data_IF_642765427962
#
_entry.id   IF_642765427962
#
_cell.length_a   1.000
_cell.length_b   1.000
_cell.length_c   1.000
_cell.angle_alpha   90.00
_cell.angle_beta   90.00
_cell.angle_gamma   90.00
#
_symmetry.space_group_name_H-M   'P 1'
#
loop_
_entity.id
_entity.type
_entity.pdbx_description
1 polymer ?
#
# COMPACT_ATOMS: atom_id res chain seq x y z
N UNK A 1 -13.18 23.81 -29.13
CA UNK A 1 -12.21 24.64 -28.48
C UNK A 1 -11.53 23.66 -27.27
N UNK A 2 -10.64 22.83 -27.69
CA UNK A 2 -9.77 21.60 -26.81
C UNK A 2 -9.30 22.84 -25.40
N UNK A 3 -10.17 22.33 -24.80
CA UNK A 3 -9.54 22.68 -23.29
C UNK A 3 -7.83 22.11 -22.88
N UNK A 4 -7.05 22.92 -23.21
CA UNK A 4 -5.79 22.70 -22.73
C UNK A 4 -5.69 22.22 -21.18
N UNK A 5 -5.61 20.88 -21.28
CA UNK A 5 -5.85 20.15 -19.72
C UNK A 5 -3.87 20.47 -19.70
N UNK A 6 -4.01 21.56 -18.90
CA UNK A 6 -2.57 21.78 -18.44
C UNK A 6 -2.31 20.99 -17.46
N UNK A 7 -1.18 19.80 -18.13
CA UNK A 7 -0.86 18.96 -17.21
C UNK A 7 -0.33 18.95 -16.16
N UNK A 8 -0.90 18.55 -15.15
CA UNK A 8 0.25 18.63 -13.42
C UNK A 8 1.22 18.27 -13.58
N UNK A 9 1.94 18.60 -12.48
CA UNK A 9 3.31 18.19 -12.24
C UNK A 9 3.44 16.91 -11.82
N UNK A 10 2.20 15.91 -11.52
CA UNK A 10 2.33 14.45 -11.68
C UNK A 10 2.26 13.50 -13.17
N UNK A 11 1.21 14.05 -13.68
CA UNK A 11 0.69 13.54 -15.52
C UNK A 11 2.16 13.53 -15.99
N UNK A 12 2.98 14.71 -15.98
CA UNK A 12 3.89 14.73 -16.58
C UNK A 12 5.34 13.58 -15.92
N UNK A 13 5.37 13.59 -15.03
CA UNK A 13 6.47 12.53 -14.46
C UNK A 13 5.78 11.03 -15.35
N UNK A 14 4.35 11.19 -15.15
CA UNK A 14 3.68 10.01 -15.57
C UNK A 14 3.90 9.56 -17.20
N UNK A 15 3.61 10.50 -17.66
CA UNK A 15 4.38 10.45 -19.17
C UNK A 15 5.97 10.48 -19.69
N UNK A 16 6.66 10.97 -18.52
CA UNK A 16 8.33 10.71 -18.78
C UNK A 16 7.91 9.18 -18.19
N UNK A 17 7.90 8.15 -17.67
CA UNK A 17 7.75 6.92 -17.75
C UNK A 17 7.49 6.01 -18.59
N UNK A 18 6.13 6.43 -19.65
CA UNK A 18 6.01 6.49 -21.10
C UNK A 18 7.27 6.51 -22.06
N UNK A 19 7.64 7.49 -21.97
CA UNK A 19 8.76 7.59 -22.94
C UNK A 19 9.89 6.41 -22.56
N UNK A 20 10.27 6.84 -21.37
CA UNK A 20 11.39 5.55 -20.60
C UNK A 20 10.60 4.13 -21.08
N UNK A 21 9.67 4.04 -20.72
CA UNK A 21 9.21 2.03 -21.75
C UNK A 21 9.16 2.35 -23.15
N UNK A 22 8.80 3.28 -24.06
CA UNK A 22 8.71 3.12 -25.49
C UNK A 22 10.57 2.93 -25.93
N UNK A 23 10.94 4.06 -24.79
CA UNK A 23 12.69 3.71 -25.01
C UNK A 23 13.61 2.39 -25.35
N UNK A 24 12.59 1.67 -24.15
CA UNK A 24 12.90 0.17 -23.93
C UNK A 24 12.25 -0.40 -25.04
N UNK A 25 11.49 -0.80 -25.02
CA UNK A 25 10.57 -1.80 -25.92
C UNK A 25 11.46 -1.44 -27.76
N UNK A 26 12.14 -0.36 -27.74
CA UNK A 26 12.39 -0.09 -29.24
C UNK A 26 13.67 -0.44 -29.14
N UNK A 27 14.45 -0.83 -28.04
CA UNK A 27 15.62 -1.81 -28.08
C UNK A 27 15.92 -3.30 -28.15
N UNK A 28 16.87 -3.38 -29.45
CA UNK A 28 17.00 -4.63 -30.04
C UNK A 28 17.49 -6.00 -28.80
N UNK A 29 16.61 -7.07 -28.77
CA UNK A 29 17.07 -8.35 -27.79
C UNK A 29 17.06 -7.65 -26.35
N UNK A 30 16.34 -6.64 -26.13
CA UNK A 30 16.18 -6.39 -24.09
C UNK A 30 15.13 -6.99 -23.90
N UNK A 31 14.78 -7.93 -22.78
CA UNK A 31 13.98 -8.69 -22.76
C UNK A 31 13.30 -8.47 -21.44
N UNK A 32 14.13 -8.03 -20.57
CA UNK A 32 13.63 -7.57 -19.12
C UNK A 32 13.79 -6.22 -18.98
N UNK A 33 12.58 -4.90 -18.38
CA UNK A 33 12.83 -4.19 -17.91
C UNK A 33 13.05 -3.91 -16.48
N UNK A 34 14.06 -3.89 -15.64
CA UNK A 34 13.96 -3.55 -14.76
C UNK A 34 14.31 -1.60 -14.02
N UNK A 35 13.00 -1.16 -13.74
CA UNK A 35 12.69 -0.02 -13.06
C UNK A 35 13.63 -0.20 -11.75
N UNK A 36 14.72 0.87 -11.42
CA UNK A 36 15.34 0.67 -10.36
C UNK A 36 15.03 2.07 -9.46
N UNK A 37 14.06 2.46 -8.29
CA UNK A 37 13.65 3.24 -8.25
C UNK A 37 14.06 3.83 -6.44
N UNK A 38 14.03 4.99 -6.18
CA UNK A 38 13.57 5.38 -5.26
C UNK A 38 12.28 5.15 -4.39
N UNK A 39 12.07 5.52 -2.66
CA UNK A 39 11.10 4.59 -2.27
C UNK A 39 10.04 5.26 -2.56
N UNK A 40 10.39 7.07 -2.89
CA UNK A 40 8.84 8.22 -3.29
C UNK A 40 8.80 8.16 -4.40
N UNK A 41 9.19 7.21 -5.30
CA UNK A 41 8.68 6.79 -7.13
C UNK A 41 8.45 5.51 -7.06
N UNK A 42 8.15 4.72 -6.18
CA UNK A 42 7.27 3.11 -6.33
C UNK A 42 6.08 3.65 -6.72
N UNK A 43 5.59 3.96 -6.25
CA UNK A 43 4.50 4.60 -6.51
C UNK A 43 3.76 5.18 -7.99
N UNK A 44 4.62 5.86 -8.53
CA UNK A 44 4.56 6.30 -9.90
C UNK A 44 4.95 5.29 -10.99
N UNK A 45 5.63 4.23 -10.50
CA UNK A 45 5.57 3.43 -11.66
C UNK A 45 4.67 2.17 -11.39
N UNK A 46 4.04 2.20 -10.61
CA UNK A 46 2.41 1.51 -9.93
C UNK A 46 1.36 2.03 -11.01
N UNK A 47 1.72 3.41 -10.79
CA UNK A 47 0.77 4.08 -11.56
C UNK A 47 0.41 3.93 -13.11
N UNK A 48 1.92 4.19 -13.45
CA UNK A 48 2.14 3.57 -15.06
C UNK A 48 2.01 2.33 -15.02
N UNK A 49 2.14 1.19 -14.85
CA UNK A 49 1.70 0.29 -14.71
C UNK A 49 -0.24 0.42 -15.13
N UNK A 50 -0.80 0.43 -14.18
CA UNK A 50 -1.99 0.71 -14.16
C UNK A 50 -2.90 1.30 -14.86
N UNK A 51 -2.23 2.70 -15.94
CA UNK A 51 -2.65 3.39 -16.58
C UNK A 51 -2.30 2.32 -18.11
N UNK A 52 -1.51 1.84 -18.30
CA UNK A 52 -1.13 0.82 -19.50
C UNK A 52 -1.84 -0.18 -19.55
N UNK A 53 -1.74 -1.01 -18.10
CA UNK A 53 -2.92 -1.92 -18.40
C UNK A 53 -4.52 -1.42 -18.30
N UNK A 54 -4.80 -0.10 -18.32
CA UNK A 54 -6.53 0.12 -18.92
C UNK A 54 -6.23 0.39 -20.02
N UNK A 55 -7.92 0.83 -20.38
CA UNK A 55 -8.27 1.06 -21.86
C UNK A 55 -7.63 2.69 -22.13
N UNK A 56 -7.09 3.48 -21.00
CA UNK A 56 -6.31 4.60 -20.82
C UNK A 56 -5.10 4.33 -21.72
N UNK A 57 -4.46 3.60 -21.67
CA UNK A 57 -3.30 2.81 -22.38
C UNK A 57 -2.68 3.85 -23.20
N UNK A 58 -1.08 4.40 -23.41
CA UNK A 58 -0.80 5.42 -24.19
C UNK A 58 0.29 4.50 -25.25
N UNK A 59 0.64 3.43 -24.69
CA UNK A 59 1.34 2.56 -25.62
C UNK A 59 0.42 1.27 -25.94
N UNK A 60 0.73 0.53 -27.24
CA UNK A 60 0.37 -0.75 -28.17
C UNK A 60 -0.01 -1.84 -26.96
N UNK A 61 0.92 -1.98 -25.99
CA UNK A 61 1.60 -2.84 -25.61
C UNK A 61 0.38 -3.84 -24.26
N UNK A 62 0.46 -4.79 -24.31
CA UNK A 62 -0.46 -5.66 -23.29
C UNK A 62 -0.25 -6.10 -22.42
N UNK A 63 -0.19 -5.00 -20.77
CA UNK A 63 0.53 -5.27 -19.89
C UNK A 63 -0.21 -6.06 -18.20
N UNK A 64 0.05 -7.21 -18.38
CA UNK A 64 -0.18 -8.09 -17.31
C UNK A 64 0.60 -8.01 -15.88
N UNK A 65 -0.01 -8.16 -14.87
CA UNK A 65 0.61 -8.20 -13.56
C UNK A 65 0.57 -9.75 -12.95
N UNK A 66 1.50 -10.08 -12.22
CA UNK A 66 1.48 -11.45 -11.73
C UNK A 66 2.20 -11.70 -10.68
N UNK A 67 1.17 -11.72 -9.40
CA UNK A 67 1.05 -11.31 -8.12
C UNK A 67 1.49 -12.77 -7.64
N UNK A 68 1.71 -13.99 -8.35
CA UNK A 68 2.09 -15.33 -8.26
C UNK A 68 2.69 -15.77 -7.00
N UNK A 69 2.81 -16.20 -5.58
CA UNK A 69 3.38 -16.57 -4.64
C UNK A 69 4.48 -17.22 -5.36
N UNK A 70 6.00 -17.01 -5.36
CA UNK A 70 6.99 -18.07 -5.15
C UNK A 70 7.42 -18.42 -4.44
N UNK A 71 7.38 -19.96 -4.66
CA UNK A 71 6.90 -21.17 -3.38
C UNK A 71 8.43 -21.67 -3.72
N UNK A 72 9.07 -22.11 -4.91
CA UNK A 72 9.98 -22.86 -5.88
C UNK A 72 10.71 -22.53 -7.07
N UNK A 73 11.86 -23.17 -7.30
CA UNK A 73 12.30 -22.77 -8.74
C UNK A 73 11.82 -23.22 -9.62
N UNK A 74 11.04 -24.90 -9.22
CA UNK A 74 10.61 -25.89 -10.25
C UNK A 74 9.25 -25.72 -10.59
N UNK A 75 8.31 -24.95 -9.78
CA UNK A 75 6.82 -24.76 -9.85
C UNK A 75 6.15 -23.61 -10.38
N UNK A 76 7.51 -22.53 -10.23
CA UNK A 76 7.11 -21.18 -9.98
C UNK A 76 6.70 -20.60 -11.97
N UNK A 77 7.30 -21.48 -12.96
CA UNK A 77 6.85 -20.92 -13.91
C UNK A 77 5.65 -21.72 -14.06
N UNK A 78 5.49 -22.89 -14.13
CA UNK A 78 4.39 -23.52 -14.19
C UNK A 78 2.98 -22.26 -13.63
N UNK A 79 3.11 -22.32 -12.42
CA UNK A 79 2.17 -21.49 -11.95
C UNK A 79 2.07 -19.92 -12.26
N UNK A 80 2.82 -19.41 -13.13
CA UNK A 80 2.33 -18.33 -13.55
C UNK A 80 1.67 -18.42 -14.66
N UNK A 81 2.15 -19.46 -15.75
CA UNK A 81 1.39 -19.75 -16.53
C UNK A 81 0.18 -20.14 -16.41
N UNK A 82 -0.22 -20.92 -15.22
CA UNK A 82 -1.79 -21.17 -14.69
C UNK A 82 -2.46 -20.02 -14.62
N UNK A 83 -1.68 -18.85 -13.65
CA UNK A 83 -2.28 -17.48 -13.64
C UNK A 83 -2.51 -16.84 -14.78
N UNK A 84 -1.94 -17.00 -15.47
CA UNK A 84 -1.70 -16.20 -16.91
C UNK A 84 -3.58 -16.57 -17.92
N UNK A 85 -3.65 -18.27 -17.83
CA UNK A 85 -4.65 -18.90 -18.51
C UNK A 85 -5.82 -18.44 -17.76
N UNK A 86 -6.15 -18.89 -15.95
CA UNK A 86 -6.92 -18.13 -15.30
C UNK A 86 -7.77 -16.59 -15.70
N UNK A 87 -6.74 -15.68 -15.57
CA UNK A 87 -7.11 -14.19 -16.16
C UNK A 87 -7.39 -14.04 -17.71
N UNK A 88 -7.17 -15.06 -18.50
CA UNK A 88 -7.63 -15.18 -19.87
C UNK A 88 -9.11 -15.68 -20.04
N UNK A 89 -9.55 -16.41 -19.08
CA UNK A 89 -10.93 -17.28 -19.03
C UNK A 89 -11.37 -16.79 -17.72
N UNK A 90 -11.11 -16.02 -16.82
CA UNK A 90 -12.15 -14.75 -16.17
C UNK A 90 -12.51 -13.94 -17.24
N UNK A 91 -11.48 -13.06 -17.84
CA UNK A 91 -12.21 -12.22 -19.06
C UNK A 91 -12.87 -12.65 -20.18
N UNK A 92 -12.76 -14.00 -20.57
CA UNK A 92 -13.31 -14.32 -21.83
C UNK A 92 -14.96 -13.94 -21.70
N UNK A 93 -15.86 -14.34 -20.58
CA UNK A 93 -17.41 -13.93 -20.58
C UNK A 93 -17.37 -12.85 -20.74
N UNK A 94 -16.69 -11.35 -20.10
CA UNK A 94 -17.06 -9.90 -20.04
C UNK A 94 -16.37 -9.98 -21.96
N UNK A 95 -15.81 -9.89 -22.08
CA UNK A 95 -14.97 -9.78 -23.60
C UNK A 95 -16.27 -9.96 -24.64
N UNK A 96 -17.04 -11.63 -24.51
CA UNK A 96 -17.67 -11.98 -25.72
C UNK A 96 -18.99 -11.53 -24.69
N UNK A 97 -19.48 -10.99 -23.87
CA UNK A 97 -20.76 -9.69 -23.62
C UNK A 97 -20.26 -8.55 -24.45
N UNK A 98 -19.25 -8.54 -24.62
CA UNK A 98 -18.87 -6.91 -25.63
C UNK A 98 -18.39 -7.26 -27.11
N UNK A 99 -19.02 -8.82 -27.94
CA UNK A 99 -18.40 -8.58 -28.36
C UNK A 99 -17.38 -9.51 -29.24
N UNK A 100 -16.32 -9.61 -28.51
CA UNK A 100 -14.75 -9.87 -28.59
C UNK A 100 -14.81 -11.38 -28.56
N UNK A 101 -14.55 -12.38 -29.50
CA UNK A 101 -14.19 -13.99 -29.32
C UNK A 101 -12.88 -14.17 -29.47
N UNK A 102 -12.76 -14.29 -28.23
CA UNK A 102 -11.01 -15.09 -28.01
C UNK A 102 -10.85 -16.36 -28.67
N UNK A 103 -10.11 -16.63 -29.99
CA UNK A 103 -10.05 -17.53 -30.74
C UNK A 103 -8.88 -18.71 -29.86
N UNK A 104 -7.92 -17.93 -29.10
CA UNK A 104 -7.30 -18.70 -28.41
C UNK A 104 -7.52 -19.44 -27.20
N UNK A 105 -7.25 -21.12 -27.40
CA UNK A 105 -7.77 -21.36 -26.09
C UNK A 105 -6.36 -22.93 -25.55
N UNK A 106 -6.22 -22.74 -23.50
CA UNK A 106 -5.18 -23.43 -23.15
C UNK A 106 -5.22 -24.59 -23.65
N UNK A 107 -3.87 -25.11 -23.89
CA UNK A 107 -3.84 -26.29 -24.60
C UNK A 107 -2.97 -27.15 -23.37
N UNK A 108 -2.05 -28.20 -24.18
CA UNK A 108 -0.88 -29.19 -23.13
C UNK A 108 0.07 -28.18 -22.98
N UNK A 109 0.64 -27.78 -21.45
CA UNK A 109 2.20 -27.14 -21.22
C UNK A 109 2.87 -27.18 -22.91
N UNK A 110 3.08 -26.02 -23.30
CA UNK A 110 4.16 -25.52 -24.28
C UNK A 110 5.83 -26.76 -23.64
N UNK A 111 6.48 -27.47 -24.83
CA UNK A 111 7.51 -27.56 -25.29
C UNK A 111 8.40 -26.60 -24.59
N UNK A 112 9.07 -26.89 -23.71
CA UNK A 112 10.24 -25.68 -23.14
C UNK A 112 11.35 -26.37 -22.76
N UNK A 113 12.79 -25.72 -22.90
CA UNK A 113 13.62 -26.04 -22.40
C UNK A 113 13.64 -26.03 -20.96
N UNK A 114 13.53 -24.78 -20.34
CA UNK A 114 13.60 -24.10 -19.00
C UNK A 114 11.99 -24.04 -18.66
N UNK A 115 11.75 -24.23 -17.55
CA UNK A 115 9.89 -23.79 -16.95
C UNK A 115 10.13 -22.64 -17.03
N UNK A 116 10.79 -21.84 -16.58
CA UNK A 116 11.04 -19.98 -16.53
C UNK A 116 10.27 -19.93 -17.94
N UNK A 117 10.21 -20.01 -19.01
CA UNK A 117 9.81 -20.30 -20.72
C UNK A 117 8.28 -20.69 -20.55
N UNK A 118 7.79 -21.13 -19.90
CA UNK A 118 6.23 -21.59 -19.70
C UNK A 118 5.46 -20.24 -20.04
N UNK A 119 5.09 -19.60 -18.95
CA UNK A 119 4.36 -18.05 -19.11
C UNK A 119 4.49 -17.57 -20.44
N UNK A 120 6.48 -17.16 -21.22
CA UNK A 120 6.54 -16.23 -22.40
C UNK A 120 5.64 -17.28 -23.63
N UNK A 121 5.85 -18.46 -23.67
CA UNK A 121 5.86 -19.21 -24.89
C UNK A 121 4.15 -19.13 -24.59
N UNK A 122 3.33 -18.98 -23.61
CA UNK A 122 1.84 -19.33 -23.49
C UNK A 122 1.49 -17.77 -23.96
N UNK A 123 1.51 -16.49 -23.58
CA UNK A 123 1.89 -15.58 -23.93
C UNK A 123 1.73 -15.42 -25.33
N UNK A 124 3.44 -15.91 -25.71
CA UNK A 124 3.39 -15.70 -27.17
C UNK A 124 2.35 -16.47 -28.10
N UNK A 125 1.71 -17.38 -27.65
CA UNK A 125 0.85 -18.47 -28.37
C UNK A 125 -0.87 -17.42 -28.82
N UNK A 126 -0.79 -16.76 -27.04
CA UNK A 126 -2.03 -16.30 -27.11
C UNK A 126 -1.87 -14.84 -28.30
N UNK A 127 -1.06 -14.36 -27.69
CA UNK A 127 -0.55 -13.29 -29.06
C UNK A 127 -0.90 -13.47 -30.29
N UNK A 128 -0.42 -14.69 -31.14
CA UNK A 128 -0.49 -14.54 -32.24
C UNK A 128 -2.07 -14.82 -32.86
N UNK A 129 -2.83 -15.68 -32.03
CA UNK A 129 -4.10 -15.61 -32.12
C UNK A 129 -5.04 -14.74 -31.68
N UNK A 130 -4.61 -13.44 -31.54
CA UNK A 130 -5.67 -12.67 -30.83
C UNK A 130 -5.08 -11.50 -31.47
N UNK A 131 -5.76 -11.06 -32.43
CA UNK A 131 -5.89 -9.41 -33.27
C UNK A 131 -5.55 -8.31 -31.98
N UNK A 132 -6.32 -8.14 -31.57
CA UNK A 132 -6.00 -7.60 -30.01
C UNK A 132 -4.70 -7.02 -29.21
N UNK A 133 -3.82 -8.13 -29.60
CA UNK A 133 -2.45 -7.61 -29.04
C UNK A 133 -1.60 -6.88 -30.35
N UNK A 134 -1.83 -6.27 -30.77
CA UNK A 134 -1.01 -5.16 -31.71
C UNK A 134 0.35 -5.61 -31.65
N UNK A 135 0.97 -5.10 -30.45
CA UNK A 135 2.60 -5.56 -30.21
C UNK A 135 3.30 -6.36 -29.23
N UNK A 136 3.45 -5.96 -28.20
CA UNK A 136 4.04 -6.17 -27.13
C UNK A 136 3.09 -6.81 -26.27
N UNK A 137 3.48 -8.33 -25.56
CA UNK A 137 2.67 -8.71 -24.49
C UNK A 137 3.72 -8.51 -23.25
N UNK A 138 3.36 -7.77 -22.41
CA UNK A 138 4.31 -7.71 -20.58
C UNK A 138 3.61 -8.35 -19.71
N UNK A 139 5.08 -8.83 -19.20
CA UNK A 139 4.65 -9.72 -17.71
C UNK A 139 5.03 -9.23 -16.49
N UNK A 140 4.44 -8.15 -16.02
CA UNK A 140 4.77 -7.51 -14.83
C UNK A 140 5.09 -8.63 -13.57
N UNK A 141 5.94 -9.33 -13.27
CA UNK A 141 6.23 -10.45 -11.90
C UNK A 141 6.76 -9.13 -10.77
N UNK A 142 5.72 -9.48 -9.80
CA UNK A 142 5.28 -8.92 -8.57
C UNK A 142 4.95 -10.14 -7.89
N UNK A 143 5.71 -11.50 -7.14
CA UNK A 143 5.10 -11.83 -6.03
C UNK A 143 4.80 -11.58 -5.15
N UNK A 144 3.37 -11.73 -4.95
CA UNK A 144 2.81 -11.14 -3.58
C UNK A 144 3.59 -11.58 -2.31
N UNK A 145 4.25 -13.31 -2.29
CA UNK A 145 4.63 -13.41 -1.49
C UNK A 145 5.97 -14.55 -1.70
N UNK A 146 7.30 -14.07 -0.93
CA UNK A 146 8.83 -14.72 -1.95
C UNK A 146 8.70 -14.79 -0.60
N UNK A 147 9.23 -16.17 -0.49
CA UNK A 147 9.98 -16.95 1.19
C UNK A 147 10.98 -16.85 0.78
N UNK A 148 11.65 -17.10 -0.88
CA UNK A 148 13.39 -16.91 -0.60
C UNK A 148 13.48 -15.67 -1.96
N UNK A 149 14.00 -14.98 -1.48
CA UNK A 149 14.14 -13.81 -2.53
C UNK A 149 15.52 -14.27 -3.13
N UNK A 150 16.47 -14.64 -2.42
CA UNK A 150 17.42 -14.79 -3.88
C UNK A 150 17.34 -16.52 -4.50
N UNK A 151 16.53 -17.36 -4.30
CA UNK A 151 16.18 -18.35 -5.10
C UNK A 151 15.19 -17.63 -6.33
N UNK A 152 14.04 -16.45 -6.19
CA UNK A 152 13.60 -16.20 -6.87
C UNK A 152 14.26 -15.20 -7.78
N UNK A 153 15.44 -14.60 -7.48
CA UNK A 153 16.28 -13.92 -8.56
C UNK A 153 17.22 -15.10 -8.98
N UNK A 154 18.24 -16.24 -8.73
CA UNK A 154 18.00 -16.80 -9.38
C UNK A 154 17.14 -17.72 -10.62
N UNK A 155 16.23 -17.89 -10.48
CA UNK A 155 14.88 -18.38 -10.84
C UNK A 155 14.95 -17.30 -12.60
N UNK A 156 14.98 -15.62 -11.93
CA UNK A 156 14.87 -14.80 -13.03
C UNK A 156 16.36 -15.19 -14.06
N UNK A 157 17.19 -14.97 -13.19
CA UNK A 157 18.41 -15.41 -14.05
C UNK A 157 18.29 -16.34 -14.98
N UNK A 158 17.65 -17.82 -14.48
CA UNK A 158 17.77 -18.51 -15.72
C UNK A 158 16.42 -18.71 -16.90
N UNK A 159 15.40 -17.54 -16.62
CA UNK A 159 14.62 -16.79 -17.14
C UNK A 159 14.95 -16.15 -18.01
N UNK A 160 15.66 -15.21 -18.11
CA UNK A 160 16.57 -14.34 -18.60
C UNK A 160 17.62 -15.24 -19.40
N UNK A 161 18.25 -15.95 -19.14
CA UNK A 161 19.16 -16.93 -19.83
C UNK A 161 18.47 -17.33 -21.31
N UNK A 162 17.76 -18.33 -20.47
CA UNK A 162 16.70 -19.12 -21.60
C UNK A 162 15.71 -18.35 -22.67
N UNK A 163 15.66 -16.84 -22.37
CA UNK A 163 15.32 -15.96 -23.55
C UNK A 163 13.62 -16.10 -23.28
N UNK A 164 13.06 -15.28 -24.12
CA UNK A 164 11.54 -15.10 -24.56
C UNK A 164 11.68 -15.45 -25.85
N UNK A 165 10.04 -15.31 -26.47
CA UNK A 165 9.92 -15.29 -27.89
C UNK A 165 9.66 -13.41 -27.80
N UNK A 166 9.83 -12.95 -29.62
CA UNK A 166 10.00 -11.65 -29.33
C UNK A 166 8.74 -10.65 -28.98
N UNK A 167 8.07 -10.87 -29.64
CA UNK A 167 6.65 -10.31 -28.71
C UNK A 167 6.14 -10.43 -27.36
N UNK A 168 7.16 -10.71 -26.14
CA UNK A 168 7.28 -10.66 -24.95
C UNK A 168 8.54 -10.06 -24.20
N UNK A 169 7.77 -9.37 -23.20
CA UNK A 169 8.82 -8.17 -21.80
C UNK A 169 8.39 -8.64 -20.85
N UNK A 170 9.19 -8.89 -19.77
CA UNK A 170 9.13 -8.82 -18.74
C UNK A 170 9.19 -7.27 -17.98
N UNK A 171 8.73 -7.25 -16.87
CA UNK A 171 8.92 -5.86 -16.56
C UNK A 171 8.82 -6.49 -14.20
N UNK A 172 10.11 -5.87 -13.65
CA UNK A 172 10.04 -5.96 -12.52
C UNK A 172 10.39 -4.36 -11.76
N UNK A 173 10.33 -4.44 -10.66
CA UNK A 173 10.58 -2.95 -9.71
C UNK A 173 11.62 -3.06 -8.97
N UNK A 174 12.59 -2.51 -8.76
CA UNK A 174 13.87 -2.64 -7.49
C UNK A 174 13.67 -1.65 -6.73
N UNK A 175 14.34 -1.66 -5.49
CA UNK A 175 14.48 -0.24 -4.64
C UNK A 175 16.19 -0.04 -4.73
N UNK A 176 16.50 1.33 -4.88
CA UNK A 176 17.51 1.80 -4.55
C UNK A 176 18.07 1.61 -2.77
N UNK A 177 17.13 1.24 -2.23
CA UNK A 177 17.90 1.51 -1.11
C UNK A 177 18.19 -0.36 -0.78
N UNK A 178 17.58 -1.40 -1.56
CA UNK A 178 17.56 -2.12 -1.21
C UNK A 178 18.13 -3.30 -2.61
N UNK A 179 18.66 -2.81 -3.79
CA UNK A 179 18.71 -3.40 -4.98
C UNK A 179 19.03 -5.09 -5.45
N UNK A 180 18.02 -6.04 -5.43
CA UNK A 180 18.24 -7.14 -5.21
C UNK A 180 18.50 -7.72 -6.66
N UNK A 181 18.50 -7.09 -7.80
CA UNK A 181 18.57 -7.49 -8.77
C UNK A 181 20.14 -7.01 -10.21
N UNK A 182 20.76 -6.44 -9.27
CA UNK A 182 22.11 -5.40 -9.84
C UNK A 182 23.16 -6.99 -10.26
N UNK A 183 23.15 -8.34 -9.52
CA UNK A 183 23.51 -9.06 -10.69
C UNK A 183 23.13 -9.96 -11.93
N UNK A 184 21.89 -9.93 -11.79
CA UNK A 184 21.09 -10.37 -13.46
C UNK A 184 21.19 -9.00 -13.87
N UNK A 185 21.38 -7.55 -13.99
CA UNK A 185 21.96 -6.70 -14.86
C UNK A 185 23.46 -6.62 -15.26
N UNK A 186 24.01 -7.10 -14.54
CA UNK A 186 25.36 -7.11 -14.93
C UNK A 186 25.39 -8.14 -15.68
N UNK A 187 25.13 -9.75 -15.37
CA UNK A 187 25.53 -11.06 -16.07
C UNK A 187 24.64 -10.94 -17.48
N UNK A 188 23.48 -9.90 -17.59
CA UNK A 188 22.82 -9.91 -18.88
C UNK A 188 22.35 -8.98 -19.64
N UNK A 189 23.61 -7.97 -19.61
CA UNK A 189 23.06 -6.40 -19.80
C UNK A 189 22.72 -5.97 -21.59
N UNK A 190 22.46 -6.90 -22.09
CA UNK A 190 22.13 -6.41 -23.75
C UNK A 190 20.74 -7.04 -23.12
N UNK A 191 20.01 -8.10 -22.32
CA UNK A 191 18.73 -8.79 -22.37
C UNK A 191 18.15 -7.87 -21.04
N UNK A 192 18.81 -7.14 -20.17
CA UNK A 192 18.33 -6.71 -19.04
C UNK A 192 18.63 -5.34 -19.35
N UNK A 193 17.54 -4.16 -18.93
CA UNK A 193 17.77 -2.67 -19.24
C UNK A 193 17.49 -2.33 -17.75
N UNK A 194 18.16 -1.40 -17.34
CA UNK A 194 17.54 -0.59 -15.82
C UNK A 194 17.58 0.76 -16.00
N UNK A 195 16.37 0.71 -15.94
CA UNK A 195 15.82 2.52 -15.98
C UNK A 195 15.80 3.19 -14.30
N UNK A 196 16.13 4.09 -14.71
CA UNK A 196 16.10 5.19 -13.25
C UNK A 196 15.42 5.91 -13.89
N UNK A 197 13.85 6.59 -13.26
CA UNK A 197 13.12 7.44 -13.72
C UNK A 197 13.78 8.75 -13.18
N UNK A 198 14.42 8.92 -11.87
CA UNK A 198 15.18 10.03 -11.29
C UNK A 198 13.70 11.31 -11.81
N UNK A 199 12.62 10.97 -10.81
CA UNK A 199 11.26 11.97 -11.06
C UNK A 199 11.37 13.17 -10.36
N UNK A 200 12.36 13.44 -9.84
CA UNK A 200 11.84 14.06 -8.27
C UNK A 200 10.52 14.35 -7.59
N UNK A 201 10.12 13.60 -6.92
CA UNK A 201 8.98 13.57 -6.44
C UNK A 201 8.81 14.96 -5.61
N UNK A 202 10.07 15.17 -4.68
CA UNK A 202 9.83 16.37 -3.93
C UNK A 202 9.43 17.52 -4.74
N UNK A 203 10.11 17.68 -5.95
CA UNK A 203 9.52 19.00 -6.69
C UNK A 203 8.27 19.22 -7.21
N UNK A 204 8.41 17.75 -7.68
CA UNK A 204 6.81 17.29 -8.06
C UNK A 204 5.44 18.25 -7.35
N UNK A 205 5.77 17.29 -6.10
CA UNK A 205 4.92 17.84 -4.67
C UNK A 205 5.09 19.45 -4.67
N UNK A 206 5.97 19.76 -4.85
CA UNK A 206 5.92 21.47 -4.70
C UNK A 206 5.25 21.94 -5.85
N UNK A 207 5.84 21.58 -6.86
CA UNK A 207 4.86 22.12 -8.03
C UNK A 207 3.52 22.32 -8.11
N UNK A 208 2.64 21.18 -7.97
CA UNK A 208 1.37 20.49 -7.48
C UNK A 208 1.26 21.54 -6.32
N UNK A 209 1.79 21.80 -5.15
CA UNK A 209 1.26 22.75 -3.82
C UNK A 209 1.41 24.05 -4.28
N UNK A 210 2.00 24.77 -5.37
CA UNK A 210 1.81 26.10 -5.69
C UNK A 210 1.09 26.23 -6.95
N UNK A 211 0.73 25.41 -7.65
CA UNK A 211 -0.34 26.00 -8.65
C UNK A 211 -1.32 26.15 -8.01
N UNK A 212 -1.70 27.28 -8.71
CA UNK A 212 -2.66 28.55 -8.70
C UNK A 212 -2.01 29.68 -8.63
N UNK A 213 -2.97 30.63 -7.53
CA UNK A 213 -2.67 32.17 -7.38
C UNK A 213 -2.29 31.79 -6.20
N UNK A 214 -0.91 32.15 -5.82
CA UNK A 214 0.10 32.21 -5.08
C UNK A 214 -0.29 33.22 -3.47
N UNK A 215 -1.09 34.15 -4.29
CA UNK A 215 -1.89 34.92 -3.40
C UNK A 215 -2.68 34.39 -2.45
N UNK A 216 -3.31 33.35 -3.07
CA UNK A 216 -4.48 32.37 -2.39
C UNK A 216 -3.60 31.87 -0.85
N UNK A 217 -5.08 32.40 -0.14
CA UNK A 217 -4.58 31.28 1.47
C UNK A 217 -4.31 30.16 1.29
N UNK A 218 -5.55 29.11 0.39
CA UNK A 218 -4.95 27.93 0.15
C UNK A 218 -3.67 27.49 -0.90
N UNK A 219 -3.45 28.27 -0.98
CA UNK A 219 -2.06 28.02 -2.43
C UNK A 219 -0.78 27.98 -1.05
N UNK A 220 -1.07 28.86 -0.39
CA UNK A 220 0.04 29.39 0.41
C UNK A 220 0.08 28.51 1.61
N UNK A 221 -0.71 27.78 2.15
CA UNK A 221 -1.10 26.80 3.09
C UNK A 221 -0.21 25.44 2.55
N UNK A 222 -0.62 25.07 1.42
CA UNK A 222 -0.17 23.95 0.77
C UNK A 222 1.23 24.06 0.48
N UNK A 223 2.02 25.17 0.05
CA UNK A 223 3.54 24.99 -0.15
C UNK A 223 3.57 25.20 1.55
N UNK A 224 3.44 25.50 2.40
CA UNK A 224 4.18 25.43 3.93
C UNK A 224 3.63 24.38 4.16
N UNK A 225 2.47 23.52 3.90
CA UNK A 225 2.44 21.95 4.16
C UNK A 225 3.66 21.40 3.65
N UNK A 226 3.92 21.30 2.34
CA UNK A 226 4.48 20.37 1.84
C UNK A 226 5.98 20.81 2.33
N UNK A 227 6.51 21.63 2.68
CA UNK A 227 7.03 22.00 2.75
C UNK A 227 7.50 21.95 4.25
N UNK A 228 6.52 21.39 5.12
CA UNK A 228 6.90 20.74 6.55
C UNK A 228 7.05 19.55 6.33
N UNK A 229 5.73 18.72 5.56
CA UNK A 229 6.51 17.19 5.26
C UNK A 229 7.38 16.71 4.70
N UNK A 230 8.49 17.39 3.53
CA UNK A 230 8.90 17.19 3.80
C UNK A 230 10.55 17.92 4.54
N UNK A 231 10.43 18.66 5.29
CA UNK A 231 11.12 18.76 6.45
C UNK A 231 11.16 17.78 7.48
N UNK A 232 10.19 16.87 7.78
CA UNK A 232 9.72 15.62 8.63
C UNK A 232 10.71 14.59 7.82
N UNK A 233 10.77 14.36 6.48
CA UNK A 233 11.31 13.39 5.98
C UNK A 233 12.78 13.36 5.56
N UNK A 234 13.45 14.62 6.28
CA UNK A 234 14.73 14.62 6.41
C UNK A 234 15.35 14.94 7.89
N UNK A 235 13.94 14.79 8.85
CA UNK A 235 14.24 14.88 10.01
C UNK A 235 15.04 16.25 10.36
N UNK A 236 14.64 17.21 9.45
CA UNK A 236 15.20 18.70 9.89
C UNK A 236 14.12 19.58 10.85
N UNK A 237 14.86 19.43 12.24
CA UNK A 237 14.00 19.82 13.31
C UNK A 237 13.30 21.69 13.34
N UNK A 238 14.53 22.59 12.96
CA UNK A 238 14.37 24.09 12.34
C UNK A 238 13.29 24.48 11.54
N UNK A 239 13.46 23.34 10.81
CA UNK A 239 12.25 23.83 9.25
C UNK A 239 11.20 23.06 9.65
N UNK A 240 11.13 21.94 10.28
CA UNK A 240 10.03 21.33 10.88
C UNK A 240 9.24 22.45 11.45
N UNK A 241 9.64 23.05 12.85
CA UNK A 241 9.20 24.39 13.65
C UNK A 241 8.80 25.64 12.63
N UNK A 242 9.90 25.66 11.80
CA UNK A 242 9.45 27.06 10.75
C UNK A 242 8.16 26.42 10.11
N UNK A 243 7.95 25.80 9.05
CA UNK A 243 7.13 25.46 8.78
C UNK A 243 5.73 24.96 9.01
N UNK A 244 5.65 24.36 10.21
CA UNK A 244 4.62 24.12 11.18
C UNK A 244 3.99 25.64 11.52
N UNK A 245 4.89 26.68 12.14
CA UNK A 245 4.16 27.54 12.77
C UNK A 245 3.58 28.56 11.40
N UNK A 246 4.86 28.38 10.51
CA UNK A 246 3.53 29.52 8.89
C UNK A 246 2.46 28.65 8.51
N UNK A 247 2.54 27.15 8.52
CA UNK A 247 1.09 27.06 8.23
C UNK A 247 0.04 26.89 9.46
N UNK A 248 0.52 26.94 10.44
CA UNK A 248 -0.33 27.14 11.71
C UNK A 248 -1.26 28.57 11.25
N UNK A 249 -0.24 29.83 11.24
CA UNK A 249 -0.56 30.58 11.05
C UNK A 249 -1.69 30.95 10.00
N UNK A 250 -1.31 30.60 8.61
CA UNK A 250 -2.37 30.55 7.78
C UNK A 250 -3.83 29.94 7.96
N UNK A 251 -3.76 28.78 8.49
CA UNK A 251 -4.91 28.12 8.98
C UNK A 251 -5.60 28.62 10.04
N UNK A 252 -4.95 29.51 10.73
CA UNK A 252 -5.78 30.22 11.96
C UNK A 252 -6.23 31.00 11.56
N UNK A 253 -5.61 31.89 10.47
CA UNK A 253 -6.05 33.32 10.15
C UNK A 253 -7.49 33.01 9.24
N UNK A 254 -7.38 31.87 8.56
CA UNK A 254 -8.16 31.69 8.04
C UNK A 254 -9.45 30.94 8.54
N UNK A 255 -9.78 30.26 9.74
CA UNK A 255 -10.37 29.43 10.72
C UNK A 255 -10.55 28.21 10.12
N UNK A 256 -9.26 27.71 9.52
CA UNK A 256 -9.64 26.14 9.19
C UNK A 256 -9.21 25.24 10.41
N UNK A 257 -10.21 24.65 11.27
CA UNK A 257 -9.38 23.66 12.59
C UNK A 257 -9.13 22.64 11.94
N UNK A 258 -9.83 21.81 10.94
CA UNK A 258 -9.03 20.43 10.53
C UNK A 258 -7.85 20.40 9.78
N UNK A 259 -7.05 21.62 9.39
CA UNK A 259 -6.13 21.81 8.61
C UNK A 259 -5.05 22.08 9.86
N UNK A 260 -5.34 22.83 11.08
CA UNK A 260 -4.70 23.07 12.17
C UNK A 260 -4.22 21.49 12.60
N UNK A 261 -5.09 20.74 13.02
CA UNK A 261 -5.33 19.65 13.48
C UNK A 261 -4.27 18.94 12.58
N UNK A 262 -4.48 18.86 11.53
CA UNK A 262 -3.66 17.62 10.74
C UNK A 262 -1.72 18.16 10.93
N UNK A 263 -1.72 19.57 10.65
CA UNK A 263 -0.08 20.11 11.24
C UNK A 263 0.52 19.44 12.39
N UNK A 264 -0.64 19.79 13.88
CA UNK A 264 -0.22 18.88 15.13
C UNK A 264 -0.29 17.79 14.90
N UNK A 265 -1.28 17.07 14.52
CA UNK A 265 -0.47 15.26 14.29
C UNK A 265 0.51 15.19 12.98
N UNK A 266 0.91 15.78 12.18
CA UNK A 266 2.14 15.61 10.93
C UNK A 266 3.41 15.80 12.04
N UNK A 267 3.68 16.90 13.64
CA UNK A 267 4.68 16.89 13.97
C UNK A 267 4.52 16.33 15.12
N UNK A 268 3.65 15.91 15.81
CA UNK A 268 3.40 14.62 16.36
C UNK A 268 4.17 12.93 16.26
N UNK A 269 3.71 13.19 15.19
CA UNK A 269 3.96 11.62 14.04
C UNK A 269 5.64 11.76 14.12
N UNK A 270 5.87 12.87 13.22
CA UNK A 270 7.53 13.20 13.45
C UNK A 270 8.24 12.95 14.89
N UNK A 271 7.80 13.43 15.86
CA UNK A 271 8.44 13.73 17.03
C UNK A 271 8.61 12.64 17.43
N UNK A 272 7.55 11.97 18.06
CA UNK A 272 6.87 10.59 18.26
C UNK A 272 7.99 8.77 17.40
N UNK A 273 8.05 9.42 16.04
CA UNK A 273 9.38 8.61 15.39
C UNK A 273 10.87 8.93 15.43
N UNK A 274 10.80 10.15 15.65
CA UNK A 274 12.39 10.08 16.94
C UNK A 274 12.29 10.02 18.10
N UNK A 275 11.41 9.44 18.97
CA UNK A 275 11.50 9.16 20.11
C UNK A 275 11.43 10.16 21.31
N UNK A 276 10.95 11.23 20.59
CA UNK A 276 11.04 12.70 21.44
C UNK A 276 8.92 12.89 22.11
N UNK A 277 8.80 11.40 22.73
CA UNK A 277 7.46 11.80 23.69
C UNK A 277 6.73 12.37 24.01
N UNK A 278 7.73 13.28 24.84
CA UNK A 278 7.11 13.98 25.79
C UNK A 278 6.63 15.39 25.03
N UNK A 279 7.01 15.66 23.50
CA UNK A 279 7.21 16.64 22.91
C UNK A 279 5.63 16.23 21.69
N UNK A 280 5.85 14.90 21.41
CA UNK A 280 5.38 14.11 20.49
C UNK A 280 3.23 14.32 21.57
N UNK A 281 3.20 13.85 22.65
CA UNK A 281 2.28 14.13 23.27
C UNK A 281 1.63 15.56 23.41
N UNK A 282 2.19 16.45 23.57
CA UNK A 282 1.67 17.67 23.74
C UNK A 282 1.47 18.38 22.05
N UNK A 283 1.83 17.60 21.16
CA UNK A 283 1.49 18.04 19.68
C UNK A 283 0.36 17.78 19.74
N UNK A 284 0.27 16.04 20.07
CA UNK A 284 -1.22 15.38 19.66
C UNK A 284 -2.62 15.93 20.60
N UNK A 285 -2.04 16.86 21.69
CA UNK A 285 -3.36 17.48 22.88
C UNK A 285 -3.66 18.64 21.99
N UNK A 286 -2.65 19.36 21.52
CA UNK A 286 -2.83 20.53 20.53
C UNK A 286 -3.84 20.16 19.48
N UNK A 287 -3.50 18.98 18.73
CA UNK A 287 -4.49 18.32 17.97
C UNK A 287 -5.61 18.07 18.59
N UNK A 288 -6.01 17.46 19.89
CA UNK A 288 -7.60 16.94 20.21
C UNK A 288 -8.16 18.08 20.96
N UNK A 289 -7.52 18.90 21.35
CA UNK A 289 -8.27 20.39 21.79
C UNK A 289 -8.77 21.01 20.23
N UNK A 290 -7.80 21.14 19.45
CA UNK A 290 -8.16 22.02 18.28
C UNK A 290 -9.98 21.26 17.66
N UNK A 291 -9.63 19.67 17.09
CA UNK A 291 -10.54 19.08 16.92
C UNK A 291 -11.79 18.63 17.74
N UNK A 292 -11.51 18.30 18.94
CA UNK A 292 -12.76 18.27 19.67
C UNK A 292 -14.14 19.60 19.54
N UNK A 293 -12.98 20.79 20.17
CA UNK A 293 -13.71 22.14 19.65
C UNK A 293 -14.44 22.33 18.33
N UNK A 294 -14.15 21.69 16.95
CA UNK A 294 -14.68 21.85 15.53
C UNK A 294 -15.42 20.62 15.71
N UNK A 295 -15.34 19.67 16.00
CA UNK A 295 -16.44 18.54 15.81
C UNK A 295 -17.72 18.79 16.89
N UNK A 296 -17.66 19.15 18.27
CA UNK A 296 -18.37 19.64 18.88
C UNK A 296 -19.45 21.28 17.90
N UNK A 297 -18.61 21.36 17.39
CA UNK A 297 -19.32 22.97 16.58
C UNK A 297 -19.67 22.23 14.90
N UNK A 298 -19.95 20.70 15.06
CA UNK A 298 -20.37 20.16 13.69
C UNK A 298 -19.39 19.66 12.61
N UNK A 299 -18.35 20.19 12.52
CA UNK A 299 -17.21 19.23 11.75
C UNK A 299 -16.86 18.19 11.71
N UNK A 300 -17.74 17.24 10.91
CA UNK A 300 -17.19 16.02 10.83
C UNK A 300 -15.79 15.39 10.19
N UNK A 301 -15.25 16.85 9.58
CA UNK A 301 -13.76 15.99 9.34
C UNK A 301 -12.90 16.69 10.36
N UNK A 302 -13.33 16.67 11.54
CA UNK A 302 -12.76 17.04 12.88
C UNK A 302 -12.87 15.57 13.94
N UNK A 303 -14.00 15.32 13.91
CA UNK A 303 -14.29 13.82 14.28
C UNK A 303 -13.10 12.96 14.10
N UNK A 304 -12.61 12.94 12.67
CA UNK A 304 -11.91 11.89 12.43
C UNK A 304 -10.42 12.21 12.60
N UNK A 305 -9.60 13.48 12.73
CA UNK A 305 -8.94 14.16 13.05
C UNK A 305 -8.81 14.18 14.46
N UNK A 306 -9.84 13.63 15.55
CA UNK A 306 -9.69 13.34 16.75
C UNK A 306 -9.39 12.17 17.35
N UNK A 307 -10.29 11.54 16.83
CA UNK A 307 -9.69 10.29 16.74
C UNK A 307 -8.19 9.94 16.50
N UNK A 308 -7.73 10.19 15.65
CA UNK A 308 -6.38 9.93 15.17
C UNK A 308 -5.30 10.48 16.03
N UNK A 309 -5.55 11.80 16.87
CA UNK A 309 -5.59 12.65 17.86
C UNK A 309 -5.02 11.95 19.09
N UNK A 310 -6.09 11.19 19.60
CA UNK A 310 -6.30 10.22 20.60
C UNK A 310 -5.74 9.01 20.06
N UNK A 311 -5.53 8.35 18.97
CA UNK A 311 -5.02 7.27 18.76
C UNK A 311 -3.39 7.72 18.80
N UNK A 312 -2.71 8.29 18.49
CA UNK A 312 -1.33 9.10 18.47
C UNK A 312 -0.97 9.14 20.08
N UNK A 313 -1.93 9.74 21.01
CA UNK A 313 -1.12 9.56 22.54
C UNK A 313 -1.60 8.40 22.78
N UNK A 314 -2.52 7.42 22.87
CA UNK A 314 -2.73 6.60 23.24
C UNK A 314 -0.67 5.40 22.87
N UNK A 315 -0.58 4.70 21.59
CA UNK A 315 0.82 4.83 21.15
C UNK A 315 2.24 5.94 21.77
N UNK A 316 1.99 6.80 22.55
CA UNK A 316 3.17 7.75 22.77
C UNK A 316 3.01 7.14 24.41
N UNK A 317 1.65 6.92 25.37
CA UNK A 317 1.65 6.40 26.39
C UNK A 317 2.00 4.79 26.14
N UNK A 318 1.79 3.86 25.29
CA UNK A 318 2.59 2.75 25.10
C UNK A 318 4.42 2.69 25.44
N UNK A 319 4.60 3.26 24.15
CA UNK A 319 6.10 3.69 24.42
C UNK A 319 6.74 3.83 25.29
N UNK A 320 5.95 4.83 26.39
CA UNK A 320 6.33 5.29 27.74
C UNK A 320 6.37 3.84 29.01
N UNK A 321 5.52 2.88 28.62
CA UNK A 321 5.32 1.95 29.53
C UNK A 321 4.25 2.28 30.26
N UNK A 322 2.89 3.59 30.31
CA UNK A 322 2.33 3.91 30.85
C UNK A 322 0.97 3.08 30.47
N UNK A 323 0.90 1.79 30.34
CA UNK A 323 -0.18 1.27 29.75
C UNK A 323 -2.00 1.46 30.59
N UNK A 324 -1.99 1.01 31.80
CA UNK A 324 -3.02 1.92 32.20
C UNK A 324 -3.75 3.77 31.58
N UNK A 325 -3.32 4.57 31.21
CA UNK A 325 -2.97 5.56 30.58
C UNK A 325 -3.50 5.49 28.87
N UNK A 326 -2.79 4.29 28.75
CA UNK A 326 -3.24 3.81 27.10
C UNK A 326 -4.08 3.56 27.20
N UNK A 327 -4.52 2.41 27.93
CA UNK A 327 -6.02 1.84 27.71
C UNK A 327 -6.62 2.55 28.02
N UNK A 328 -7.02 3.55 29.00
CA UNK A 328 -7.74 4.55 29.11
C UNK A 328 -8.27 5.44 27.41
N UNK A 329 -7.47 5.52 26.88
CA UNK A 329 -7.10 7.06 25.81
C UNK A 329 -7.87 5.80 24.51
N UNK A 330 -7.00 4.57 24.25
CA UNK A 330 -7.80 3.78 23.68
C UNK A 330 -9.36 3.58 23.45
N UNK A 331 -9.66 3.37 24.58
CA UNK A 331 -10.94 3.09 25.04
C UNK A 331 -11.61 4.39 25.01
N UNK A 332 -11.21 5.78 25.13
CA UNK A 332 -11.80 7.21 24.68
C UNK A 332 -12.19 6.59 22.87
N UNK A 333 -10.76 6.18 22.50
CA UNK A 333 -10.60 6.30 20.48
C UNK A 333 -11.70 5.68 20.09
N UNK A 334 -11.65 3.92 20.84
CA UNK A 334 -13.28 3.11 20.23
C UNK A 334 -14.28 3.87 20.55
N UNK A 335 -14.54 4.18 21.95
CA UNK A 335 -15.74 4.63 21.95
C UNK A 335 -15.92 6.03 20.55
N UNK A 336 -15.24 6.89 20.13
CA UNK A 336 -15.22 8.12 19.74
C UNK A 336 -15.43 7.83 18.07
N UNK A 337 -14.51 6.67 18.03
CA UNK A 337 -15.11 5.65 16.48
C UNK A 337 -16.02 5.25 15.98
N UNK A 338 -16.51 4.41 16.78
CA UNK A 338 -18.29 3.60 16.81
C UNK A 338 -18.59 5.15 16.73
N UNK A 339 -18.73 6.21 17.89
CA UNK A 339 -20.24 7.15 17.06
C UNK A 339 -19.54 7.95 16.18
N UNK A 340 -18.46 8.01 15.45
CA UNK A 340 -18.30 8.65 14.04
C UNK A 340 -18.42 7.51 13.23
N UNK A 341 -18.98 6.37 13.25
CA UNK A 341 -18.90 5.00 12.40
C UNK A 341 -17.44 4.56 11.71
N UNK A 342 -16.74 4.86 11.83
CA UNK A 342 -15.23 4.64 12.07
C UNK A 342 -14.90 3.24 12.45
N UNK A 343 -15.53 2.13 11.43
CA UNK A 343 -15.29 0.72 12.05
C UNK A 343 -13.55 0.03 12.35
N UNK A 344 -12.86 0.59 11.12
CA UNK A 344 -11.50 0.17 11.29
C UNK A 344 -11.29 0.94 12.68
N UNK A 345 -11.28 2.35 12.48
CA UNK A 345 -10.50 2.58 13.87
C UNK A 345 -11.26 2.24 15.44
N UNK A 346 -12.04 2.08 15.30
CA UNK A 346 -12.97 1.34 16.64
C UNK A 346 -12.39 0.01 17.06
N UNK A 347 -12.27 -1.17 15.87
CA UNK A 347 -11.43 -2.05 15.91
C UNK A 347 -9.92 -1.83 16.81
N UNK A 348 -9.12 -1.29 16.11
CA UNK A 348 -7.75 -1.31 15.97
C UNK A 348 -7.80 -0.21 17.54
N UNK A 349 -8.33 0.39 18.03
CA UNK A 349 -8.27 1.47 19.22
C UNK A 349 -9.01 0.11 20.28
N UNK A 350 -9.85 -0.66 20.35
CA UNK A 350 -10.24 -1.31 21.32
C UNK A 350 -9.46 -2.28 21.34
N UNK A 351 -8.69 -2.80 20.16
CA UNK A 351 -7.29 -3.67 19.94
C UNK A 351 -6.48 -3.00 21.13
N UNK A 352 -6.35 -2.10 20.85
CA UNK A 352 -4.69 -1.38 21.39
C UNK A 352 -5.14 -1.55 23.05
N UNK A 353 -6.34 -1.02 23.57
CA UNK A 353 -7.07 -0.99 24.62
C UNK A 353 -6.55 -2.18 25.26
N UNK A 354 -7.11 -3.52 24.75
CA UNK A 354 -6.59 -4.80 25.15
C UNK A 354 -5.48 -4.69 25.29
N UNK A 355 -4.51 -4.75 24.54
CA UNK A 355 -3.08 -4.71 24.67
C UNK A 355 -2.62 -4.30 25.56
N UNK A 356 -2.77 -2.83 26.05
CA UNK A 356 -2.49 -2.26 27.31
C UNK A 356 -2.75 -2.76 28.28
N UNK A 357 -4.49 -3.40 28.93
CA UNK A 357 -4.57 -4.10 29.65
C UNK A 357 -3.73 -5.52 29.64
N UNK A 358 -3.52 -6.28 28.92
CA UNK A 358 -2.19 -7.17 28.59
C UNK A 358 -1.59 -7.53 29.21
N UNK A 359 -0.20 -5.85 29.67
CA UNK A 359 0.56 -5.93 29.90
C UNK A 359 0.66 -5.95 31.54
N UNK A 360 -0.43 -5.60 32.08
CA UNK A 360 -0.66 -5.05 33.62
C UNK A 360 -1.22 -6.37 34.07
N UNK A 361 -1.77 -7.56 33.23
CA UNK A 361 -2.38 -8.62 33.34
C UNK A 361 -3.91 -8.81 34.07
N UNK A 362 -4.53 -7.52 33.47
CA UNK A 362 -6.06 -6.96 33.71
C UNK A 362 -6.73 -8.09 32.46
N UNK A 363 -6.56 -9.25 32.66
CA UNK A 363 -7.17 -10.04 31.62
C UNK A 363 -9.09 -10.07 31.10
N UNK A 364 -9.74 -9.64 32.63
CA UNK A 364 -11.02 -9.22 32.35
C UNK A 364 -11.40 -8.10 31.68
N UNK A 365 -10.59 -6.62 31.70
CA UNK A 365 -10.25 -5.84 31.28
C UNK A 365 -10.00 -6.09 29.29
N UNK A 366 -9.21 -6.76 29.44
CA UNK A 366 -8.30 -7.59 28.20
C UNK A 366 -9.12 -8.03 27.39
N UNK A 367 -9.96 -8.90 27.69
CA UNK A 367 -11.03 -9.80 27.69
C UNK A 367 -12.13 -8.44 26.51
N UNK A 368 -12.69 -7.81 27.68
CA UNK A 368 -14.00 -6.74 27.29
C UNK A 368 -13.82 -5.94 25.98
N UNK A 369 -12.19 -5.52 26.36
CA UNK A 369 -12.37 -4.20 24.86
C UNK A 369 -11.82 -5.30 23.62
N UNK A 370 -10.79 -6.43 23.63
CA UNK A 370 -10.94 -7.13 22.76
C UNK A 370 -12.56 -7.61 22.00
N UNK A 371 -13.52 -7.86 23.01
CA UNK A 371 -14.76 -8.28 22.50
C UNK A 371 -15.53 -7.26 21.67
N UNK A 372 -15.43 -5.72 22.26
CA UNK A 372 -15.35 -4.74 21.54
C UNK A 372 -14.82 -4.71 19.81
N UNK A 373 -13.45 -5.29 20.13
CA UNK A 373 -12.87 -5.10 18.94
C UNK A 373 -13.14 -6.06 17.72
N UNK A 374 -13.60 -7.31 18.31
CA UNK A 374 -13.92 -7.71 17.63
C UNK A 374 -15.80 -7.54 17.07
N UNK A 375 -16.19 -7.12 17.96
CA UNK A 375 -17.92 -6.60 17.62
C UNK A 375 -17.54 -5.43 16.24
N UNK A 376 -16.50 -4.60 16.51
CA UNK A 376 -16.49 -3.49 15.51
C UNK A 376 -16.26 -4.21 13.96
N UNK A 377 -15.01 -5.07 13.86
CA UNK A 377 -14.37 -5.87 13.26
C UNK A 377 -15.41 -7.09 12.60
N UNK A 378 -16.22 -7.63 13.05
CA UNK A 378 -17.61 -8.12 12.52
C UNK A 378 -18.72 -7.00 11.61
N UNK A 379 -18.76 -5.74 11.87
CA UNK A 379 -19.56 -5.13 11.15
C UNK A 379 -18.42 -4.81 9.72
N UNK A 380 -17.50 -4.84 9.28
CA UNK A 380 -16.24 -5.18 8.21
C UNK A 380 -17.35 -5.66 7.00
N UNK A 381 -17.39 -5.43 6.24
CA UNK A 381 -17.80 -6.12 4.87
C UNK A 381 -16.54 -7.61 5.09
N UNK A 382 -17.33 -8.55 4.63
CA UNK A 382 -17.08 -9.96 4.57
C UNK A 382 -15.57 -10.28 3.77
N UNK A 383 -15.19 -9.76 2.75
CA UNK A 383 -14.25 -9.44 1.95
C UNK A 383 -13.02 -8.60 2.58
N UNK A 384 -13.47 -7.69 3.31
CA UNK A 384 -12.24 -7.24 3.76
C UNK A 384 -11.90 -7.84 4.90
N UNK A 385 -12.55 -8.66 6.14
CA UNK A 385 -11.98 -9.52 7.69
C UNK A 385 -10.97 -9.89 7.08
N UNK A 386 -10.69 -10.60 6.07
CA UNK A 386 -9.61 -11.46 6.36
C UNK A 386 -8.40 -10.44 6.01
N UNK A 387 -8.06 -9.19 5.54
CA UNK A 387 -7.08 -8.55 5.53
C UNK A 387 -6.96 -7.44 6.02
N UNK A 388 -7.53 -7.49 7.68
CA UNK A 388 -7.18 -6.56 8.58
C UNK A 388 -6.65 -7.26 9.81
N UNK A 389 -7.05 -6.22 11.02
CA UNK A 389 -6.19 -7.31 12.20
C UNK A 389 -7.24 -7.60 13.18
N UNK A 390 -8.00 -8.52 12.22
CA UNK A 390 -9.31 -9.39 13.03
C UNK A 390 -9.07 -10.74 13.50
N UNK A 391 -7.65 -11.47 12.21
CA UNK A 391 -7.14 -12.92 13.16
C UNK A 391 -6.51 -12.36 14.35
N UNK A 392 -5.40 -11.15 14.67
CA UNK A 392 -5.12 -10.61 15.80
C UNK A 392 -6.07 -10.77 17.19
N UNK A 393 -7.31 -10.02 16.75
CA UNK A 393 -8.08 -9.53 17.73
C UNK A 393 -8.48 -11.17 18.23
N UNK A 394 -8.69 -11.85 17.44
CA UNK A 394 -9.71 -13.58 17.84
C UNK A 394 -8.23 -14.39 18.52
N UNK A 395 -7.07 -14.56 18.48
CA UNK A 395 -5.57 -14.71 18.94
C UNK A 395 -5.86 -14.21 20.35
N UNK A 396 -5.49 -13.06 20.49
CA UNK A 396 -5.40 -11.92 21.86
C UNK A 396 -6.90 -12.18 22.62
N UNK A 397 -7.99 -12.12 22.13
CA UNK A 397 -9.07 -12.60 22.45
C UNK A 397 -9.33 -14.07 23.48
N UNK A 398 -8.84 -14.98 22.42
CA UNK A 398 -8.85 -16.46 23.23
C UNK A 398 -8.02 -16.76 24.14
N UNK A 399 -6.88 -15.76 24.04
CA UNK A 399 -5.68 -15.95 25.62
C UNK A 399 -6.60 -15.21 26.43
N UNK A 400 -7.39 -13.94 26.51
CA UNK A 400 -7.56 -13.07 27.47
C UNK A 400 -8.74 -13.77 28.04
N UNK A 401 -8.92 -15.06 27.35
CA UNK A 401 -10.92 -15.69 27.55
C UNK A 401 -10.11 -16.68 28.36
N UNK A 402 -9.07 -17.16 28.11
CA UNK A 402 -8.54 -18.49 28.93
C UNK A 402 -7.65 -18.02 30.37
N UNK A 403 -7.20 -16.67 29.70
CA UNK A 403 -6.39 -16.42 31.26
C UNK A 403 -7.83 -15.58 32.24
N UNK A 404 -8.50 -15.43 31.78
CA UNK A 404 -9.84 -14.64 33.37
C UNK A 404 -10.47 -15.88 33.20
N UNK A 405 -10.40 -17.29 32.86
CA UNK A 405 -11.10 -18.39 33.04
C UNK A 405 -12.52 -18.66 32.33
N UNK A 406 -12.72 -17.48 31.36
CA UNK A 406 -13.47 -18.43 29.83
C UNK A 406 -13.60 -18.63 29.45
N UNK A 407 -13.17 -19.78 29.25
CA UNK A 407 -12.89 -21.25 28.29
C UNK A 407 -13.75 -21.44 27.82
N UNK A 408 -15.20 -21.62 27.48
CA UNK A 408 -16.37 -21.67 26.69
C UNK A 408 -16.03 -20.60 25.55
N UNK A 409 -15.71 -19.60 25.94
CA UNK A 409 -15.83 -18.31 24.87
C UNK A 409 -14.74 -18.71 24.02
N UNK A 410 -13.46 -18.98 24.48
CA UNK A 410 -12.43 -19.17 23.98
C UNK A 410 -12.55 -19.74 22.29
N UNK A 411 -13.42 -21.43 22.85
CA UNK A 411 -13.69 -22.38 21.83
C UNK A 411 -15.23 -21.69 20.59
N UNK A 412 -15.94 -20.49 21.53
CA UNK A 412 -16.45 -19.92 20.40
C UNK A 412 -15.77 -18.67 19.50
N UNK A 413 -14.91 -18.04 19.89
CA UNK A 413 -13.83 -17.22 19.35
C UNK A 413 -13.44 -17.65 18.11
N UNK A 414 -12.17 -19.18 19.20
CA UNK A 414 -11.92 -19.84 17.97
C UNK A 414 -12.54 -20.22 16.04
N UNK A 415 -13.77 -20.75 16.51
CA UNK A 415 -15.03 -21.53 15.71
C UNK A 415 -15.28 -20.02 15.07
N UNK A 416 -15.37 -18.97 15.36
CA UNK A 416 -16.13 -17.63 14.66
C UNK A 416 -14.68 -17.26 13.75
N UNK A 417 -13.71 -17.43 14.12
CA UNK A 417 -12.43 -17.18 13.39
C UNK A 417 -12.42 -18.21 12.01
N UNK A 418 -12.85 -19.40 12.48
CA UNK A 418 -12.27 -20.33 11.45
C UNK A 418 -13.25 -20.25 10.34
N UNK A 419 -14.85 -19.43 10.87
CA UNK A 419 -15.46 -19.18 9.45
C UNK A 419 -15.42 -18.22 9.29
N UNK A 420 -15.21 -17.21 9.80
CA UNK A 420 -14.78 -15.45 8.87
C UNK A 420 -13.71 -15.56 7.96
N UNK A 421 -12.45 -16.16 8.25
CA UNK A 421 -11.21 -15.70 7.99
C UNK A 421 -10.90 -16.74 7.45
N UNK A 422 -11.07 -18.74 7.99
CA UNK A 422 -11.01 -19.56 7.40
C UNK A 422 -10.05 -20.66 8.07
N UNK A 423 -9.87 -21.79 7.66
CA UNK A 423 -9.34 -22.83 8.89
C UNK A 423 -7.94 -22.44 9.01
N UNK A 424 -7.29 -21.79 8.19
CA UNK A 424 -5.84 -21.23 8.63
C UNK A 424 -5.72 -20.01 8.63
N UNK A 425 -6.66 -19.66 9.64
CA UNK A 425 -6.42 -17.86 10.24
C UNK A 425 -5.18 -17.96 11.16
N UNK A 426 -4.87 -19.08 11.38
CA UNK A 426 -4.14 -18.83 12.86
C UNK A 426 -2.71 -18.35 12.02
N UNK A 427 -2.41 -18.90 10.51
CA UNK A 427 -0.99 -18.75 9.82
C UNK A 427 -1.12 -17.31 9.42
N UNK A 428 -2.20 -16.88 9.63
CA UNK A 428 -1.93 -14.79 9.55
C UNK A 428 -1.07 -13.90 10.42
N UNK A 429 -1.02 -15.31 11.60
CA UNK A 429 -0.62 -14.47 12.53
C UNK A 429 0.98 -14.55 12.84
N UNK A 430 1.61 -15.14 11.83
CA UNK A 430 3.09 -15.07 12.00
C UNK A 430 3.89 -14.11 10.44
N UNK A 431 3.03 -13.07 10.20
CA UNK A 431 3.78 -12.43 9.07
C UNK A 431 4.17 -10.94 9.60
#
# INVERSE_FOLDING_TARGET
VAAIHQQNAITRRLDRLVEMWEAFREESGALLCRWLVAADEYSMVEAFYEREASEGGLTPDVFLRFDTPFKDMHSYGGALRQAFIGMVEEDRELLQEEGIDLAWQAGAAPQAQHNSQLLSLEMAAFARQNPLVEDLMVAYLSPGTNEDVYAWVEWLMDAVAAGAPPNVRWMVVDTLAHPIFDQLAELYPQKVKTIRPELDMPAAMRELAAAGNPAEPGVQYRMAFVALTQAVGKQNWTAIEQHAKEALHIARENQWPHLMSSIHITVGNAEMSAGKNEEALMSYRKAEAVSEQAWKAGDAVCGKLLVQALFGQGAVYIAQQQHEQAAKIYAKTGQLAEEIKDLHYAMEAWRMAGYAHEWDKWWDDARQAYEKALAAGMQLDESMRPHTTLPYIGDALIRACLKSGHSPRATEVEHLMQQEIGDDWQKKLTR
#
